data_IF_608534031750
#
_entry.id   IF_608534031750
#
_cell.length_a   1.000
_cell.length_b   1.000
_cell.length_c   1.000
_cell.angle_alpha   90.00
_cell.angle_beta   90.00
_cell.angle_gamma   90.00
#
_symmetry.space_group_name_H-M   'P 1'
#
loop_
_entity.id
_entity.type
_entity.pdbx_description
1 polymer ?
#
# COMPACT_ATOMS: atom_id res chain seq x y z
N UNK A 1 -28.96 12.07 -37.10
CA UNK A 1 -29.60 11.77 -35.85
C UNK A 1 -28.71 11.93 -34.55
N UNK A 2 -28.20 12.97 -34.02
CA UNK A 2 -27.28 13.18 -32.96
C UNK A 2 -27.48 12.93 -31.82
N UNK A 3 -27.04 12.08 -31.06
CA UNK A 3 -27.11 12.01 -29.36
C UNK A 3 -26.28 13.01 -28.62
N UNK A 4 -27.22 13.81 -27.46
CA UNK A 4 -26.80 14.98 -26.78
C UNK A 4 -25.86 14.40 -25.80
N UNK A 5 -24.42 14.76 -25.61
CA UNK A 5 -23.72 13.63 -24.70
C UNK A 5 -23.94 14.39 -23.18
N UNK A 6 -24.68 13.91 -22.16
CA UNK A 6 -24.57 14.14 -21.39
C UNK A 6 -24.00 14.77 -20.43
N UNK A 7 -23.94 15.61 -18.95
CA UNK A 7 -22.99 16.44 -18.51
C UNK A 7 -22.37 15.49 -17.52
N UNK A 8 -21.12 15.08 -17.51
CA UNK A 8 -20.02 14.29 -16.77
C UNK A 8 -20.21 14.54 -15.10
N UNK A 9 -21.43 13.60 -14.64
CA UNK A 9 -21.88 13.99 -13.21
C UNK A 9 -20.36 13.28 -12.31
N UNK A 10 -19.47 14.11 -11.52
CA UNK A 10 -18.33 13.52 -10.63
C UNK A 10 -18.99 13.16 -9.48
N UNK A 11 -18.50 11.62 -8.95
CA UNK A 11 -19.25 11.68 -7.70
C UNK A 11 -18.53 12.50 -6.38
N UNK A 12 -19.12 13.31 -5.52
CA UNK A 12 -18.72 14.25 -4.87
C UNK A 12 -17.48 13.34 -3.39
N UNK A 13 -17.07 11.81 -3.47
CA UNK A 13 -15.36 11.52 -2.94
C UNK A 13 -14.67 11.89 -3.99
N UNK A 14 -14.65 12.31 -5.41
CA UNK A 14 -13.52 13.02 -6.17
C UNK A 14 -13.16 14.16 -5.75
N UNK A 15 -14.35 15.19 -5.88
CA UNK A 15 -13.95 16.54 -4.91
C UNK A 15 -13.33 17.02 -3.32
N UNK A 16 -13.40 15.94 -3.18
CA UNK A 16 -12.61 16.02 -1.83
C UNK A 16 -11.32 15.39 -1.69
N UNK A 17 -11.00 14.37 -2.54
CA UNK A 17 -9.70 13.70 -2.75
C UNK A 17 -8.61 15.07 -3.65
N UNK A 18 -9.55 16.14 -4.63
CA UNK A 18 -9.42 17.02 -5.49
C UNK A 18 -8.57 18.21 -4.47
N UNK A 19 -9.67 18.42 -3.46
CA UNK A 19 -9.41 19.38 -1.97
C UNK A 19 -7.89 19.22 -1.13
N UNK A 20 -7.73 18.08 -1.24
CA UNK A 20 -7.09 16.99 0.11
C UNK A 20 -5.17 17.39 -1.01
N UNK A 21 -5.61 17.22 -1.95
CA UNK A 21 -4.43 17.40 -3.04
C UNK A 21 -4.11 19.15 -3.24
N UNK A 22 -4.93 19.44 -3.29
CA UNK A 22 -4.74 20.97 -3.87
C UNK A 22 -4.10 21.78 -2.71
N UNK A 23 -4.40 21.36 -1.45
CA UNK A 23 -3.87 21.83 -0.26
C UNK A 23 -2.75 21.37 -0.04
N UNK A 24 -1.87 20.59 -0.26
CA UNK A 24 -0.98 19.59 -0.29
C UNK A 24 0.45 20.57 -1.55
N UNK A 25 -0.48 20.86 -2.55
CA UNK A 25 0.57 21.56 -3.73
C UNK A 25 0.76 22.87 -3.53
N UNK A 26 0.08 23.47 -2.58
CA UNK A 26 -0.09 24.71 -2.44
C UNK A 26 0.49 24.78 -0.88
N UNK A 27 1.04 24.33 -0.14
CA UNK A 27 2.06 24.42 0.83
C UNK A 27 3.41 23.88 -0.14
N UNK A 28 3.90 23.06 -1.26
CA UNK A 28 4.75 22.59 -1.77
C UNK A 28 5.34 24.03 -2.62
N UNK A 29 4.48 24.84 -3.52
CA UNK A 29 4.90 26.20 -4.39
C UNK A 29 4.93 26.93 -3.55
N UNK A 30 4.50 27.42 -2.15
CA UNK A 30 5.05 28.48 -1.11
C UNK A 30 6.41 28.19 -0.63
N UNK A 31 7.13 27.31 -0.98
CA UNK A 31 9.16 27.16 -0.65
C UNK A 31 9.41 27.59 -1.84
N UNK A 32 8.69 27.95 -2.90
CA UNK A 32 9.97 28.53 -4.36
C UNK A 32 9.50 29.94 -5.31
N UNK A 33 9.02 30.65 -4.53
CA UNK A 33 8.67 32.27 -4.92
C UNK A 33 10.03 32.92 -5.40
N UNK A 34 11.09 32.94 -5.77
CA UNK A 34 12.42 33.58 -6.65
C UNK A 34 11.07 35.24 -6.83
N UNK A 35 11.73 35.92 -6.26
CA UNK A 35 11.38 37.49 -6.64
C UNK A 35 11.81 38.25 -7.20
N UNK A 36 11.06 38.23 -8.73
CA UNK A 36 11.24 38.54 -9.92
C UNK A 36 11.36 40.15 -9.55
N UNK A 37 12.08 41.12 -10.20
CA UNK A 37 11.87 42.51 -9.64
C UNK A 37 11.17 43.06 -11.32
N UNK A 38 10.48 43.92 -10.69
CA UNK A 38 9.28 44.53 -12.32
C UNK A 38 10.10 45.44 -12.81
N UNK A 39 10.39 44.99 -14.01
CA UNK A 39 11.66 45.86 -15.20
C UNK A 39 10.35 47.17 -15.46
N UNK A 40 10.91 48.51 -15.24
CA UNK A 40 10.22 49.63 -15.01
C UNK A 40 9.67 49.51 -17.01
N UNK A 41 8.63 49.83 -17.24
CA UNK A 41 7.79 49.73 -18.17
C UNK A 41 8.20 51.46 -18.70
N UNK A 42 8.98 51.73 -19.74
CA UNK A 42 8.94 52.54 -20.21
C UNK A 42 7.66 53.39 -20.67
N UNK A 43 7.93 54.43 -19.91
CA UNK A 43 6.36 55.31 -20.08
C UNK A 43 6.42 56.26 -21.47
N UNK A 44 7.49 55.76 -22.74
CA UNK A 44 7.07 56.21 -23.99
C UNK A 44 6.16 54.96 -24.76
N UNK A 45 5.08 54.46 -24.36
CA UNK A 45 4.19 53.43 -25.00
C UNK A 45 3.29 55.23 -25.23
N UNK A 46 3.30 55.44 -26.75
CA UNK A 46 2.19 56.34 -26.93
C UNK A 46 0.80 55.46 -27.08
N UNK A 47 0.53 56.57 -25.97
CA UNK A 47 -0.54 56.32 -25.50
C UNK A 47 -2.02 56.25 -26.84
N UNK A 48 -1.98 55.09 -27.80
CA UNK A 48 -2.95 54.96 -28.39
C UNK A 48 -4.44 55.07 -27.81
N UNK A 49 -4.96 56.16 -27.69
CA UNK A 49 -6.45 56.40 -27.35
C UNK A 49 -7.27 56.25 -28.36
N UNK A 50 -7.63 54.85 -28.06
CA UNK A 50 -8.60 54.17 -29.22
C UNK A 50 -9.62 55.09 -28.88
N UNK A 51 -9.90 56.08 -29.57
CA UNK A 51 -11.28 56.21 -29.39
C UNK A 51 -12.41 55.66 -30.15
N UNK A 52 -13.07 54.42 -29.29
CA UNK A 52 -13.91 53.64 -29.53
C UNK A 52 -14.87 54.73 -30.73
N UNK A 53 -15.41 54.18 -32.14
CA UNK A 53 -16.71 54.42 -32.60
C UNK A 53 -17.85 54.31 -31.55
N UNK A 54 -18.75 55.28 -31.57
CA UNK A 54 -20.10 55.66 -31.03
C UNK A 54 -20.53 54.09 -31.38
N UNK A 55 -20.39 53.27 -32.51
CA UNK A 55 -20.79 52.11 -33.40
C UNK A 55 -20.02 50.76 -32.74
N UNK A 56 -18.79 51.14 -32.28
CA UNK A 56 -18.11 49.61 -31.98
C UNK A 56 -19.04 49.29 -30.50
N UNK A 57 -20.04 49.85 -29.97
CA UNK A 57 -20.70 48.88 -29.24
C UNK A 57 -21.93 48.28 -29.50
N UNK A 58 -22.34 48.49 -30.19
CA UNK A 58 -23.43 48.28 -31.63
C UNK A 58 -23.25 46.52 -32.06
N UNK A 59 -21.65 46.87 -32.43
CA UNK A 59 -20.86 46.07 -33.33
C UNK A 59 -20.65 44.62 -32.27
N UNK A 60 -20.07 44.77 -31.17
CA UNK A 60 -19.89 43.84 -29.96
C UNK A 60 -21.37 42.66 -29.16
N UNK A 61 -22.29 44.25 -29.15
CA UNK A 61 -23.48 43.51 -28.89
C UNK A 61 -24.15 42.67 -29.98
N UNK A 62 -24.20 42.86 -31.03
CA UNK A 62 -24.42 42.18 -31.78
C UNK A 62 -23.94 40.30 -32.10
N UNK A 63 -22.43 40.91 -32.29
CA UNK A 63 -21.66 39.42 -31.70
C UNK A 63 -22.32 38.44 -31.21
N UNK A 64 -22.74 36.97 -32.01
CA UNK A 64 -23.49 35.79 -31.21
C UNK A 64 -22.27 35.37 -30.36
N UNK A 65 -21.06 35.27 -30.66
CA UNK A 65 -20.48 34.88 -29.92
C UNK A 65 -19.49 35.69 -28.55
N UNK A 66 -19.59 36.43 -28.61
CA UNK A 66 -19.28 37.68 -27.56
C UNK A 66 -20.50 37.42 -26.62
N UNK A 67 -22.05 37.35 -27.36
CA UNK A 67 -23.07 37.05 -26.19
C UNK A 67 -23.22 36.18 -25.57
N UNK A 68 -22.41 35.12 -26.23
CA UNK A 68 -22.30 33.38 -25.87
C UNK A 68 -21.48 33.76 -24.56
N UNK A 69 -20.51 34.12 -24.73
CA UNK A 69 -19.02 34.37 -23.89
C UNK A 69 -19.63 35.14 -22.21
N UNK A 70 -20.93 36.15 -22.77
CA UNK A 70 -21.24 36.72 -21.45
C UNK A 70 -22.80 35.70 -21.06
N UNK A 71 -23.48 34.68 -21.84
CA UNK A 71 -24.02 34.09 -21.72
C UNK A 71 -23.72 32.90 -20.78
N UNK A 72 -22.56 32.70 -20.78
CA UNK A 72 -21.66 31.52 -20.38
C UNK A 72 -20.81 31.99 -18.77
N UNK A 73 -21.65 33.35 -18.09
CA UNK A 73 -21.19 33.71 -17.70
C UNK A 73 -21.84 33.29 -16.44
N UNK A 74 -21.20 31.81 -15.33
CA UNK A 74 -21.92 31.50 -14.27
C UNK A 74 -23.08 32.47 -13.27
N UNK A 75 -24.50 32.43 -13.91
CA UNK A 75 -25.44 32.83 -12.66
C UNK A 75 -25.24 32.31 -11.57
N UNK A 76 -24.01 33.30 -10.86
CA UNK A 76 -23.56 32.83 -10.02
C UNK A 76 -25.50 32.46 -8.64
N UNK A 77 -25.91 31.59 -9.08
CA UNK A 77 -27.13 31.74 -7.69
C UNK A 77 -27.14 32.13 -6.69
N UNK A 78 -28.14 33.01 -6.49
CA UNK A 78 -28.14 33.58 -5.04
C UNK A 78 -28.27 32.40 -3.90
N UNK A 79 -28.81 31.53 -4.10
CA UNK A 79 -28.99 30.38 -3.72
C UNK A 79 -27.50 29.87 -3.54
N UNK A 80 -27.01 29.48 -4.15
CA UNK A 80 -25.81 29.36 -4.12
C UNK A 80 -24.39 30.32 -3.63
N UNK A 81 -24.66 31.75 -3.64
CA UNK A 81 -24.08 33.03 -2.60
C UNK A 81 -24.78 32.76 -1.31
N UNK A 82 -25.45 32.36 -1.19
CA UNK A 82 -26.42 32.27 0.17
C UNK A 82 -25.23 31.20 0.98
N UNK A 83 -25.54 30.04 -0.15
CA UNK A 83 -24.93 28.78 0.80
C UNK A 83 -23.22 28.83 0.79
N UNK A 84 -22.91 29.67 0.04
CA UNK A 84 -21.56 30.23 -0.15
C UNK A 84 -20.88 30.84 1.08
N UNK A 85 -21.44 32.10 1.69
CA UNK A 85 -21.56 32.75 2.44
C UNK A 85 -21.75 31.67 3.65
N UNK A 86 -23.13 30.82 3.73
CA UNK A 86 -23.30 30.42 5.31
C UNK A 86 -21.68 29.31 5.58
N UNK A 87 -21.17 28.73 4.64
CA UNK A 87 -20.63 27.55 4.44
C UNK A 87 -19.12 28.58 5.15
N UNK A 88 -19.04 29.49 4.43
CA UNK A 88 -17.70 30.31 4.65
C UNK A 88 -17.78 31.01 6.47
N UNK A 89 -18.97 31.28 6.60
CA UNK A 89 -19.11 31.44 8.42
C UNK A 89 -18.99 30.54 9.13
N UNK A 90 -19.36 29.28 9.00
CA UNK A 90 -19.64 28.35 9.68
C UNK A 90 -18.09 27.65 9.38
N UNK A 91 -17.02 27.24 8.26
CA UNK A 91 -15.80 27.11 8.74
C UNK A 91 -14.79 28.53 9.59
N UNK A 92 -15.22 29.36 8.79
CA UNK A 92 -14.58 30.58 10.02
C UNK A 92 -14.51 30.24 11.39
N UNK A 93 -15.53 29.99 11.69
CA UNK A 93 -15.85 29.93 13.03
C UNK A 93 -15.09 28.51 13.37
N UNK A 94 -15.61 27.82 13.40
CA UNK A 94 -15.17 26.26 13.61
C UNK A 94 -13.68 26.19 13.47
N UNK A 95 -12.71 27.13 12.65
CA UNK A 95 -11.53 26.85 12.34
C UNK A 95 -11.11 28.46 13.34
N UNK A 96 -11.81 28.68 14.04
CA UNK A 96 -11.05 30.03 15.17
C UNK A 96 -10.12 29.43 15.89
N UNK A 97 -8.58 29.91 16.06
CA UNK A 97 -8.10 30.02 17.39
C UNK A 97 -7.95 29.49 18.49
N UNK A 98 -9.55 29.70 19.37
CA UNK A 98 -10.12 29.41 20.28
C UNK A 98 -10.39 28.05 20.35
N UNK A 99 -10.64 27.48 18.97
CA UNK A 99 -11.34 25.78 19.13
C UNK A 99 -10.20 24.71 18.65
N UNK A 100 -8.98 25.27 18.21
CA UNK A 100 -7.96 24.60 18.14
C UNK A 100 -7.50 23.38 19.27
N UNK A 101 -7.34 23.94 20.35
CA UNK A 101 -6.95 23.02 21.51
C UNK A 101 -8.72 21.58 21.59
N UNK A 102 -10.01 21.73 20.94
CA UNK A 102 -10.54 21.11 20.85
C UNK A 102 -10.59 20.26 19.43
N UNK A 103 -9.71 20.84 18.33
CA UNK A 103 -9.47 20.11 17.38
C UNK A 103 -8.43 19.12 17.63
N UNK A 104 -7.57 19.48 17.85
CA UNK A 104 -6.49 18.65 18.85
C UNK A 104 -6.43 17.67 19.43
N UNK A 105 -7.57 17.44 20.39
CA UNK A 105 -8.19 16.49 21.62
C UNK A 105 -9.77 15.89 20.65
N UNK A 106 -9.96 15.96 19.52
CA UNK A 106 -10.48 15.52 18.67
C UNK A 106 -9.73 14.25 17.58
N UNK A 107 -8.99 15.08 17.03
CA UNK A 107 -7.83 14.31 16.56
C UNK A 107 -7.40 12.89 17.36
N UNK A 108 -6.77 13.60 17.85
CA UNK A 108 -6.16 12.43 18.94
C UNK A 108 -7.20 11.47 19.44
N UNK A 109 -8.61 11.88 19.87
CA UNK A 109 -10.00 10.79 19.87
C UNK A 109 -9.64 9.81 18.62
N UNK A 110 -9.83 10.43 17.24
CA UNK A 110 -9.90 9.66 15.97
C UNK A 110 -8.80 8.62 15.83
N UNK A 111 -7.71 9.10 16.20
CA UNK A 111 -6.39 8.65 16.07
C UNK A 111 -6.79 7.27 16.89
N UNK A 112 -7.08 7.55 18.23
CA UNK A 112 -7.02 6.31 18.54
C UNK A 112 -8.15 5.54 18.92
N UNK A 113 -9.41 6.28 18.19
CA UNK A 113 -10.37 5.19 17.74
C UNK A 113 -10.03 4.22 16.88
N UNK A 114 -9.54 4.93 15.74
CA UNK A 114 -8.52 4.01 14.42
C UNK A 114 -7.68 3.37 15.26
N UNK A 115 -6.87 3.26 16.30
CA UNK A 115 -5.93 2.52 16.36
C UNK A 115 -6.51 0.92 16.93
N UNK A 116 -7.31 1.58 18.14
CA UNK A 116 -8.18 0.59 19.11
C UNK A 116 -8.98 -0.70 17.98
N UNK A 117 -9.44 -0.04 16.72
CA UNK A 117 -10.43 -0.52 16.09
C UNK A 117 -9.68 -1.34 15.02
N UNK A 118 -8.38 -0.95 14.53
CA UNK A 118 -7.03 -1.75 13.74
C UNK A 118 -7.04 -3.06 15.10
N UNK A 119 -6.46 -2.77 16.35
CA UNK A 119 -5.88 -3.58 17.25
C UNK A 119 -7.02 -4.54 17.41
N UNK A 120 -8.39 -4.30 17.66
CA UNK A 120 -9.75 -5.33 17.35
C UNK A 120 -9.58 -6.19 16.54
N UNK A 121 -9.58 -5.89 15.35
CA UNK A 121 -9.90 -6.44 14.24
C UNK A 121 -8.94 -7.19 13.78
N UNK A 122 -7.25 -7.05 14.29
CA UNK A 122 -5.92 -7.57 14.85
C UNK A 122 -5.95 -8.99 15.66
N UNK A 123 -6.72 -8.63 16.66
CA UNK A 123 -6.81 -9.99 17.96
C UNK A 123 -8.31 -10.57 17.53
N UNK A 124 -9.06 -10.00 16.53
CA UNK A 124 -10.42 -10.88 15.98
C UNK A 124 -10.02 -11.64 14.97
N UNK A 125 -9.15 -11.16 14.47
CA UNK A 125 -8.36 -12.48 12.84
C UNK A 125 -7.66 -13.21 13.51
N UNK A 126 -8.00 -14.51 13.63
CA UNK A 126 -6.18 -15.13 14.00
C UNK A 126 -4.74 -14.80 13.07
N UNK A 127 -4.02 -14.69 13.95
CA UNK A 127 -3.12 -14.26 13.52
C UNK A 127 -1.98 -14.22 12.06
N UNK A 128 -3.00 -14.96 10.66
CA UNK A 128 -2.49 -15.36 9.98
C UNK A 128 -2.79 -14.17 8.51
N UNK A 129 -3.87 -13.01 8.77
CA UNK A 129 -4.11 -12.01 8.07
C UNK A 129 -3.44 -10.62 7.69
N UNK A 130 -2.33 -10.45 8.48
CA UNK A 130 -2.66 -8.84 8.31
C UNK A 130 -0.84 -8.06 8.04
N UNK A 131 -0.02 -8.93 8.45
CA UNK A 131 1.14 -8.42 8.29
C UNK A 131 2.16 -9.09 7.17
N UNK A 132 1.74 -8.44 5.83
CA UNK A 132 3.22 -8.77 4.66
C UNK A 132 3.28 -7.42 4.87
N UNK A 133 4.44 -6.77 5.94
CA UNK A 133 5.66 -6.01 5.22
C UNK A 133 6.35 -5.39 6.76
N UNK A 134 7.89 -5.69 6.88
CA UNK A 134 8.53 -5.35 7.32
C UNK A 134 9.83 -5.95 6.83
N UNK A 135 10.13 -5.13 6.14
CA UNK A 135 12.16 -5.28 5.63
C UNK A 135 12.35 -4.90 7.26
N UNK A 136 13.01 -5.59 7.76
CA UNK A 136 14.56 -4.99 8.79
C UNK A 136 15.48 -6.56 8.54
N UNK A 137 16.45 -6.35 7.77
CA UNK A 137 17.87 -6.88 8.11
C UNK A 137 18.45 -8.20 8.55
N UNK A 138 18.63 -8.89 7.42
CA UNK A 138 19.68 -9.81 7.57
C UNK A 138 20.54 -9.42 9.42
N UNK A 139 19.42 -10.56 10.40
CA UNK A 139 20.78 -11.03 11.41
C UNK A 139 20.64 -12.25 11.52
N UNK A 140 21.71 -13.01 10.99
CA UNK A 140 22.61 -13.85 11.00
C UNK A 140 23.03 -14.38 12.72
N UNK A 141 21.78 -15.34 13.02
CA UNK A 141 21.90 -15.26 14.73
C UNK A 141 20.10 -15.94 14.67
N UNK A 142 20.13 -16.98 14.11
CA UNK A 142 18.70 -17.92 14.34
C UNK A 142 18.15 -18.26 16.14
N UNK A 143 16.73 -17.59 16.12
CA UNK A 143 16.13 -18.11 17.10
C UNK A 143 15.30 -18.94 16.49
N UNK A 144 15.61 -19.98 16.79
CA UNK A 144 14.88 -21.50 16.82
C UNK A 144 13.50 -21.34 15.97
N UNK A 145 13.59 -21.51 14.66
CA UNK A 145 12.17 -21.81 13.93
C UNK A 145 11.81 -23.06 14.19
N UNK A 146 12.61 -24.46 15.06
CA UNK A 146 11.78 -24.95 14.63
C UNK A 146 12.21 -25.46 16.62
N UNK A 147 10.77 -26.42 17.18
CA UNK A 147 10.98 -26.78 18.55
C UNK A 147 10.83 -28.27 18.46
N UNK A 148 11.06 -28.87 19.75
CA UNK A 148 11.44 -30.57 19.61
C UNK A 148 9.85 -30.86 19.29
N UNK A 149 8.59 -29.65 20.04
CA UNK A 149 7.12 -30.67 19.74
C UNK A 149 7.14 -30.90 17.96
N UNK A 150 7.69 -30.02 17.36
CA UNK A 150 7.35 -29.68 15.94
C UNK A 150 8.09 -30.87 15.66
N UNK A 151 8.91 -31.11 15.64
CA UNK A 151 9.76 -32.46 15.21
C UNK A 151 9.26 -33.77 15.56
N UNK A 152 9.04 -33.64 16.65
CA UNK A 152 7.87 -35.24 16.95
C UNK A 152 6.77 -35.27 16.60
N UNK A 153 5.82 -34.52 16.28
CA UNK A 153 4.03 -34.26 16.05
C UNK A 153 3.91 -34.95 14.65
N UNK A 154 3.08 -35.24 13.99
CA UNK A 154 2.70 -35.61 12.97
C UNK A 154 2.00 -34.18 12.43
N UNK A 155 2.46 -33.28 11.67
CA UNK A 155 1.91 -32.45 11.28
C UNK A 155 1.03 -32.61 9.14
N UNK A 156 0.19 -33.61 9.24
CA UNK A 156 -0.17 -34.15 7.93
C UNK A 156 -1.43 -33.24 7.95
N UNK A 157 -2.17 -33.09 8.89
CA UNK A 157 -3.69 -32.08 8.76
C UNK A 157 -3.29 -30.67 8.81
N UNK A 158 -1.73 -30.25 9.59
CA UNK A 158 -1.73 -29.42 9.34
C UNK A 158 -1.08 -28.45 7.78
N UNK A 159 -0.35 -29.28 7.42
CA UNK A 159 -0.03 -29.56 5.72
C UNK A 159 -1.49 -29.05 5.10
N UNK A 160 -2.33 -30.15 5.11
CA UNK A 160 -3.52 -29.34 3.94
C UNK A 160 -4.02 -28.66 4.26
N UNK A 161 -4.70 -28.12 5.98
CA UNK A 161 -4.79 -26.93 6.25
C UNK A 161 -4.22 -25.93 5.70
N UNK A 162 -2.77 -25.64 5.59
CA UNK A 162 -1.70 -24.64 4.80
C UNK A 162 -1.91 -24.54 3.89
N UNK A 163 -2.01 -25.68 2.58
CA UNK A 163 -2.35 -25.85 1.15
C UNK A 163 -3.63 -24.80 0.85
N UNK A 164 -4.87 -25.39 1.44
CA UNK A 164 -6.07 -25.15 1.21
C UNK A 164 -6.63 -23.83 1.57
N UNK A 165 -5.82 -22.90 3.00
CA UNK A 165 -5.80 -21.51 3.19
C UNK A 165 -4.97 -21.06 2.51
N UNK A 166 -3.63 -21.45 1.03
CA UNK A 166 -3.27 -20.79 0.39
C UNK A 166 -1.83 -20.39 1.02
N UNK A 167 -1.73 -20.85 2.71
CA UNK A 167 -0.30 -20.39 2.92
C UNK A 167 0.89 -21.28 2.77
N UNK A 168 1.32 -21.23 1.76
CA UNK A 168 2.63 -21.66 0.89
C UNK A 168 3.73 -21.48 1.80
N UNK A 169 3.87 -20.67 2.50
CA UNK A 169 5.11 -20.65 3.27
C UNK A 169 4.92 -21.50 4.56
N UNK A 170 3.67 -21.58 4.94
CA UNK A 170 3.72 -22.31 6.19
C UNK A 170 3.55 -24.09 5.69
N UNK A 171 3.22 -23.94 4.52
CA UNK A 171 2.89 -25.52 3.86
C UNK A 171 4.17 -26.11 3.75
N UNK A 172 5.39 -24.72 3.49
CA UNK A 172 6.91 -25.39 2.98
C UNK A 172 7.41 -25.62 4.28
N UNK A 173 6.95 -24.90 4.81
CA UNK A 173 7.77 -25.10 6.58
C UNK A 173 7.59 -26.25 7.35
N UNK A 174 6.09 -26.40 6.94
CA UNK A 174 6.01 -27.96 7.29
C UNK A 174 6.60 -29.08 6.55
N UNK A 175 7.05 -28.95 5.27
CA UNK A 175 7.97 -29.85 4.39
C UNK A 175 9.19 -29.60 4.49
N UNK A 176 9.10 -29.10 5.28
CA UNK A 176 11.25 -29.06 5.71
C UNK A 176 11.03 -29.22 7.07
N UNK A 177 10.05 -29.33 7.78
CA UNK A 177 10.19 -30.17 9.60
C UNK A 177 10.28 -31.35 8.69
N UNK A 178 9.14 -31.85 8.18
CA UNK A 178 9.13 -33.71 8.04
C UNK A 178 10.42 -34.25 6.90
N UNK A 179 11.40 -33.20 6.83
CA UNK A 179 12.86 -33.59 5.87
C UNK A 179 13.55 -33.94 7.39
N UNK A 180 13.59 -33.13 8.30
CA UNK A 180 14.04 -33.06 9.13
C UNK A 180 13.97 -34.23 10.00
N UNK A 181 12.68 -34.62 10.14
CA UNK A 181 12.58 -35.79 10.92
C UNK A 181 12.75 -36.82 10.39
N UNK A 182 12.18 -37.48 8.55
CA UNK A 182 13.12 -38.18 8.18
C UNK A 182 14.93 -38.94 7.89
N UNK A 183 15.35 -37.38 7.84
CA UNK A 183 16.86 -37.70 8.10
C UNK A 183 17.02 -37.78 9.94
N UNK A 184 16.40 -37.27 10.58
CA UNK A 184 16.72 -37.91 11.97
C UNK A 184 16.14 -39.29 12.26
N UNK A 185 15.47 -39.98 11.51
CA UNK A 185 14.95 -41.28 11.84
C UNK A 185 15.62 -42.27 10.92
N UNK A 186 16.46 -41.67 10.21
CA UNK A 186 17.32 -42.72 8.93
C UNK A 186 18.97 -42.30 9.60
N UNK A 187 19.04 -41.80 10.83
CA UNK A 187 20.42 -41.28 11.73
C UNK A 187 21.02 -40.70 11.17
N UNK A 188 20.81 -39.98 10.19
CA UNK A 188 21.91 -38.96 9.08
C UNK A 188 21.87 -37.55 9.76
N UNK A 189 21.17 -37.42 10.57
CA UNK A 189 21.46 -36.20 11.22
C UNK A 189 21.25 -36.56 12.87
N UNK A 190 21.29 -35.65 14.42
CA UNK A 190 20.76 -35.25 15.54
C UNK A 190 20.37 -34.04 15.67
N UNK A 191 18.69 -34.21 15.32
CA UNK A 191 18.19 -32.73 15.41
C UNK A 191 18.48 -32.26 16.91
N UNK A 192 18.91 -30.39 16.91
CA UNK A 192 19.13 -29.98 18.13
C UNK A 192 18.32 -28.37 17.80
N UNK A 193 17.90 -27.91 18.81
CA UNK A 193 17.36 -26.54 18.69
C UNK A 193 18.50 -25.63 18.62
N UNK A 194 18.48 -24.57 17.54
CA UNK A 194 19.51 -23.62 17.17
C UNK A 194 20.34 -23.86 16.33
N UNK A 195 20.54 -25.18 15.52
CA UNK A 195 21.38 -25.85 14.34
C UNK A 195 20.78 -24.76 13.14
N UNK A 196 21.56 -24.98 12.58
CA UNK A 196 21.70 -24.24 11.06
C UNK A 196 21.32 -25.53 10.19
N UNK A 197 20.99 -24.92 8.87
CA UNK A 197 21.01 -25.70 7.64
C UNK A 197 22.19 -26.40 7.55
N UNK A 198 23.10 -25.35 7.46
CA UNK A 198 24.66 -25.57 7.31
C UNK A 198 24.98 -26.88 8.15
N UNK A 199 24.95 -26.75 9.22
CA UNK A 199 25.22 -27.69 10.67
C UNK A 199 24.68 -29.08 10.15
N UNK A 200 23.74 -29.33 10.04
CA UNK A 200 22.77 -30.26 9.20
C UNK A 200 23.08 -30.84 8.09
N UNK A 201 23.77 -30.06 6.98
CA UNK A 201 24.31 -30.72 5.75
C UNK A 201 25.62 -31.24 5.98
N UNK A 202 26.38 -30.83 6.49
CA UNK A 202 27.56 -31.01 7.28
C UNK A 202 27.57 -32.40 8.21
N UNK A 203 26.37 -32.92 8.98
CA UNK A 203 26.23 -33.99 9.39
C UNK A 203 25.68 -35.39 8.42
N UNK A 204 25.12 -35.19 7.35
CA UNK A 204 24.97 -35.87 6.02
C UNK A 204 26.02 -36.35 5.39
N UNK A 205 26.46 -37.62 5.70
CA UNK A 205 27.80 -38.29 4.95
C UNK A 205 27.33 -39.11 4.07
N UNK A 206 26.68 -39.53 3.73
CA UNK A 206 26.07 -39.77 1.91
C UNK A 206 26.04 -38.57 1.08
N UNK A 207 26.89 -38.71 -0.35
CA UNK A 207 26.33 -37.58 -1.15
C UNK A 207 25.44 -37.64 -1.89
N UNK A 208 24.56 -38.32 -2.00
CA UNK A 208 23.29 -38.23 -2.83
C UNK A 208 22.07 -37.94 -2.09
N UNK A 209 22.23 -38.15 -0.37
CA UNK A 209 21.35 -37.62 0.16
C UNK A 209 21.43 -35.90 0.65
N UNK A 210 23.12 -35.65 1.06
CA UNK A 210 23.37 -34.03 1.46
C UNK A 210 23.32 -33.22 -0.23
N UNK A 211 23.10 -33.62 -1.39
CA UNK A 211 23.20 -32.92 -2.17
C UNK A 211 21.73 -32.46 -2.65
N UNK A 212 20.65 -33.31 -2.17
CA UNK A 212 19.29 -33.39 -2.34
C UNK A 212 18.74 -32.46 -0.85
N UNK A 213 19.27 -32.39 0.04
CA UNK A 213 19.36 -31.83 1.30
C UNK A 213 19.51 -30.36 1.09
N UNK A 214 20.99 -29.95 0.22
CA UNK A 214 21.17 -28.86 0.13
C UNK A 214 20.19 -28.06 -0.75
N UNK A 215 19.22 -28.78 -1.75
CA UNK A 215 18.86 -27.90 -2.37
C UNK A 215 17.16 -27.41 -1.95
N UNK A 216 16.81 -28.77 -0.74
CA UNK A 216 15.60 -28.29 -0.04
C UNK A 216 15.85 -26.93 1.07
N UNK A 217 17.29 -26.76 1.58
CA UNK A 217 18.02 -26.13 2.34
C UNK A 217 17.71 -24.88 1.59
N UNK A 218 18.03 -24.52 0.32
CA UNK A 218 17.94 -23.39 -0.44
C UNK A 218 17.08 -22.87 -0.37
N UNK A 219 15.93 -23.46 -1.11
CA UNK A 219 14.84 -22.91 -0.82
C UNK A 219 13.51 -22.77 0.18
N UNK A 220 14.17 -23.76 1.40
CA UNK A 220 13.94 -23.68 2.47
C UNK A 220 14.13 -21.74 3.27
N UNK A 221 15.71 -21.70 2.99
CA UNK A 221 16.28 -20.20 3.70
C UNK A 221 15.70 -18.88 2.53
N UNK A 222 15.44 -19.28 1.43
CA UNK A 222 14.87 -18.24 0.64
C UNK A 222 13.74 -17.90 0.91
N UNK A 223 12.92 -19.10 0.85
CA UNK A 223 11.44 -18.88 1.21
C UNK A 223 11.19 -18.12 2.64
N UNK A 224 11.86 -18.76 3.31
CA UNK A 224 11.34 -18.50 4.55
C UNK A 224 12.03 -17.09 5.25
N UNK A 225 13.34 -17.17 4.75
CA UNK A 225 14.49 -16.39 5.30
C UNK A 225 13.64 -14.80 4.38
N UNK A 226 13.83 -14.78 3.12
CA UNK A 226 13.55 -14.25 2.17
C UNK A 226 12.61 -13.47 1.97
N UNK A 227 11.35 -13.52 2.36
CA UNK A 227 10.08 -13.03 3.55
C UNK A 227 9.35 -13.06 1.39
N UNK A 228 9.56 -13.94 0.49
CA UNK A 228 8.87 -14.03 -0.49
C UNK A 228 7.53 -14.42 -0.87
N UNK A 229 6.82 -14.06 -1.13
CA UNK A 229 5.66 -14.56 -1.61
C UNK A 229 5.73 -15.62 -2.88
N UNK A 230 4.92 -16.85 -2.95
CA UNK A 230 5.36 -18.09 -3.39
C UNK A 230 3.62 -17.99 -4.21
N UNK A 231 3.93 -18.52 -5.52
CA UNK A 231 2.66 -18.37 -6.32
C UNK A 231 2.13 -20.27 -6.18
N UNK A 232 1.15 -20.36 -6.67
CA UNK A 232 0.29 -21.98 -6.41
C UNK A 232 1.59 -22.79 -6.99
N UNK A 233 1.74 -22.48 -8.25
CA UNK A 233 2.51 -23.19 -9.63
C UNK A 233 4.01 -23.46 -9.01
N UNK A 234 4.29 -22.47 -8.55
CA UNK A 234 6.21 -22.61 -7.97
C UNK A 234 6.21 -23.19 -6.83
N UNK A 235 4.99 -23.15 -5.57
CA UNK A 235 4.83 -24.10 -4.42
C UNK A 235 4.54 -25.65 -5.25
N UNK A 236 3.73 -25.88 -6.02
CA UNK A 236 3.95 -27.01 -6.76
C UNK A 236 5.22 -27.83 -7.02
N UNK A 237 5.42 -26.72 -7.79
CA UNK A 237 7.28 -27.43 -8.04
C UNK A 237 8.19 -27.96 -6.44
N UNK A 238 8.18 -26.75 -5.94
CA UNK A 238 8.76 -27.15 -4.71
C UNK A 238 8.23 -28.28 -3.83
N UNK A 239 7.24 -28.55 -3.72
CA UNK A 239 6.42 -29.97 -2.94
C UNK A 239 6.99 -31.07 -3.97
N UNK A 240 6.96 -31.41 -4.80
CA UNK A 240 7.32 -32.11 -5.43
C UNK A 240 8.47 -32.07 -5.39
N UNK A 241 9.89 -31.35 -5.41
CA UNK A 241 11.07 -31.68 -4.82
C UNK A 241 11.27 -32.10 -3.49
N UNK A 242 10.82 -31.26 -2.55
CA UNK A 242 10.38 -32.07 -0.80
C UNK A 242 10.01 -33.55 -1.14
N UNK A 243 8.78 -33.75 -1.47
CA UNK A 243 8.43 -35.05 -2.23
C UNK A 243 9.24 -35.90 -2.76
N UNK A 244 9.99 -35.76 -3.52
CA UNK A 244 11.28 -36.69 -4.48
C UNK A 244 11.94 -37.19 -3.48
N UNK A 245 12.48 -36.20 -2.60
CA UNK A 245 13.47 -36.38 -1.59
C UNK A 245 13.08 -37.19 -0.50
N UNK A 246 11.87 -37.27 -0.29
CA UNK A 246 11.06 -37.68 1.20
C UNK A 246 11.20 -39.36 0.60
N UNK A 247 10.51 -39.56 -0.50
CA UNK A 247 10.68 -40.80 -0.94
C UNK A 247 11.66 -41.66 -1.24
N UNK A 248 12.96 -40.95 -1.45
CA UNK A 248 14.45 -41.31 -1.61
C UNK A 248 14.79 -41.52 -0.76
N UNK A 249 14.10 -40.62 0.84
CA UNK A 249 15.00 -41.19 2.18
C UNK A 249 14.13 -42.68 2.60
N UNK A 250 12.47 -42.58 2.41
CA UNK A 250 12.19 -43.80 2.40
C UNK A 250 12.10 -45.02 1.68
N UNK A 251 13.50 -45.15 1.24
CA UNK A 251 13.27 -46.34 0.81
C UNK A 251 14.30 -47.34 2.10
#
# INVERSE_FOLDING_TARGET
MMRLKEPIRYPMPVFKIILIISGLLYSLSAQQSEFYPIQQVDENVVSIQRVLPDSALNVYQADKDFQKMFSERTQVSVWGMIWAWFWYNILRFIFTPALMPFWHALFYIVIAGIFIYFISRVLKSSPRGLFFKSRKAAQTGNPAVFSTEDINSDASDKLKQAIENKDFREALRILFVRTLQLLQKNRLIIFQKGKTNLEYLREISKPDFQSGFRNLALIFDYVWYGEFAISEERFKRFQQYFNDYHKLLGR
#
